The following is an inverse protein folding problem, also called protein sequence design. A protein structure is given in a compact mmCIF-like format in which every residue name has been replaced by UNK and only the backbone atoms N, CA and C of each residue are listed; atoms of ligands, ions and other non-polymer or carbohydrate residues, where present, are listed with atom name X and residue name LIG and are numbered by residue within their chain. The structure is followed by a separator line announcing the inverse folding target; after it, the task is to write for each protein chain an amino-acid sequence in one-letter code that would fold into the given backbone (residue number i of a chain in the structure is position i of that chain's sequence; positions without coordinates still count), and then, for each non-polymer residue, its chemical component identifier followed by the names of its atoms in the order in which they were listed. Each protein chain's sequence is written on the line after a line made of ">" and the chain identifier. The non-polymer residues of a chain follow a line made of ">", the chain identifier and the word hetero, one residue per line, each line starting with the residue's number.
data_IF_188052942747
#
_entry.id   IF_188052942747
#
_cell.length_a   1.000
_cell.length_b   1.000
_cell.length_c   1.000
_cell.angle_alpha   90.00
_cell.angle_beta   90.00
_cell.angle_gamma   90.00
#
_symmetry.space_group_name_H-M   'P 1'
#
loop_
_entity.id
_entity.type
_entity.pdbx_description
1 polymer ?
#
# COMPACT_ATOMS: atom_id res chain seq x y z
N UNK A 1 30.54 -8.44 -7.24
CA UNK A 1 31.15 -7.21 -6.66
C UNK A 1 30.25 -6.68 -5.64
N UNK A 2 30.68 -6.88 -4.39
CA UNK A 2 29.46 -6.83 -2.97
C UNK A 2 29.33 -5.39 -3.27
N UNK A 3 28.27 -4.50 -3.10
CA UNK A 3 28.13 -3.28 -3.78
C UNK A 3 27.16 -2.67 -2.23
N UNK A 4 27.14 -3.69 -1.01
CA UNK A 4 26.43 -2.98 0.02
C UNK A 4 27.89 -3.32 1.24
N UNK A 5 29.17 -3.50 0.84
CA UNK A 5 30.33 -4.07 1.98
C UNK A 5 30.24 -4.91 2.00
N UNK A 6 31.01 -5.02 3.61
CA UNK A 6 31.01 -6.52 3.95
C UNK A 6 30.49 -7.25 4.75
N UNK A 7 29.74 -8.19 4.71
CA UNK A 7 28.93 -8.70 5.91
C UNK A 7 29.41 -9.02 7.14
N UNK A 8 28.44 -8.92 7.86
CA UNK A 8 29.47 -9.28 9.33
C UNK A 8 29.31 -10.25 9.41
N UNK A 9 30.77 -11.06 9.68
CA UNK A 9 31.00 -12.01 10.08
C UNK A 9 31.62 -12.56 11.66
N UNK A 10 31.45 -13.63 11.94
CA UNK A 10 31.93 -13.73 13.59
C UNK A 10 31.46 -12.39 14.71
N UNK A 11 30.67 -11.96 14.98
CA UNK A 11 30.25 -10.54 15.04
C UNK A 11 29.01 -10.11 16.18
N UNK A 12 28.86 -10.31 17.32
CA UNK A 12 27.48 -9.97 17.74
C UNK A 12 26.85 -9.05 17.06
N UNK A 13 25.32 -8.89 17.17
CA UNK A 13 24.74 -7.67 16.19
C UNK A 13 23.48 -7.19 17.01
N UNK A 14 22.79 -6.26 17.57
CA UNK A 14 22.32 -5.95 18.62
C UNK A 14 21.53 -5.05 17.65
N UNK A 15 20.59 -5.22 17.88
CA UNK A 15 19.43 -4.77 17.28
C UNK A 15 18.25 -4.53 17.92
N UNK A 16 18.18 -3.40 18.36
CA UNK A 16 17.05 -2.52 19.03
C UNK A 16 15.43 -2.22 18.05
N UNK A 17 14.77 -2.51 18.60
CA UNK A 17 13.71 -2.11 17.54
C UNK A 17 12.02 -1.74 18.43
N UNK A 18 11.50 -1.58 18.06
CA UNK A 18 9.88 -0.93 18.56
C UNK A 18 8.86 -1.68 17.78
N UNK A 19 8.35 -2.70 18.51
CA UNK A 19 7.02 -3.27 17.91
C UNK A 19 6.00 -2.67 18.31
N UNK A 20 4.74 -2.18 17.21
CA UNK A 20 3.57 -1.46 17.61
C UNK A 20 2.78 -3.30 17.07
N UNK A 21 1.40 -3.34 17.83
CA UNK A 21 0.46 -3.79 17.53
C UNK A 21 -0.33 -3.09 16.33
N UNK A 22 -0.09 -2.97 15.05
CA UNK A 22 -0.21 -2.06 13.77
C UNK A 22 -1.63 -1.81 13.32
N UNK A 23 -3.01 -2.10 14.33
CA UNK A 23 -4.36 -1.75 13.68
C UNK A 23 -4.74 -0.66 14.59
N UNK A 24 -5.60 -0.17 13.85
CA UNK A 24 -6.08 1.49 13.79
C UNK A 24 -5.13 2.35 15.03
N UNK A 25 -4.01 2.50 14.92
CA UNK A 25 -3.27 3.15 15.84
C UNK A 25 -2.96 5.16 15.10
N UNK A 26 -3.76 5.11 13.85
CA UNK A 26 -3.42 6.34 13.31
C UNK A 26 -4.66 7.24 13.79
N UNK A 27 -4.45 8.80 14.42
CA UNK A 27 -5.25 9.77 14.48
C UNK A 27 -5.21 11.28 13.98
N UNK A 28 -6.14 11.56 13.07
CA UNK A 28 -5.62 12.49 12.99
C UNK A 28 -5.25 14.10 14.29
N UNK A 29 -4.81 14.87 13.73
CA UNK A 29 -4.87 16.15 14.35
C UNK A 29 -5.84 16.50 15.31
N UNK A 30 -6.17 16.61 16.28
CA UNK A 30 -7.48 17.31 17.19
C UNK A 30 -8.44 15.71 17.36
N UNK A 31 -8.47 15.20 16.83
CA UNK A 31 -9.20 13.99 16.93
C UNK A 31 -9.36 13.01 18.46
N UNK A 32 -8.36 13.28 19.40
CA UNK A 32 -8.13 12.80 20.36
C UNK A 32 -8.62 13.82 21.34
N UNK A 33 -10.12 13.74 21.91
CA UNK A 33 -10.20 14.39 22.80
C UNK A 33 -11.06 13.35 23.61
N UNK A 34 -11.31 12.38 24.22
CA UNK A 34 -11.97 11.77 25.16
C UNK A 34 -10.57 10.96 26.16
N UNK A 35 -11.04 11.09 27.50
CA UNK A 35 -10.24 11.08 28.48
C UNK A 35 -10.70 9.80 29.19
N UNK A 36 -10.70 8.63 28.81
CA UNK A 36 -11.05 7.08 29.73
C UNK A 36 -11.34 7.21 30.85
N UNK A 37 -9.86 7.74 31.92
CA UNK A 37 -9.34 7.84 32.82
C UNK A 37 -8.49 8.87 33.30
N UNK A 38 -8.73 9.70 33.91
CA UNK A 38 -8.35 10.94 34.59
C UNK A 38 -7.62 10.44 35.92
N UNK A 39 -6.25 10.64 36.43
CA UNK A 39 -5.82 10.72 37.73
C UNK A 39 -5.54 11.95 38.34
N UNK A 40 -6.30 12.66 39.03
CA UNK A 40 -5.72 13.98 39.87
C UNK A 40 -5.14 13.31 41.14
N UNK A 41 -3.40 13.98 41.08
CA UNK A 41 -2.90 14.03 42.21
C UNK A 41 -2.28 15.50 42.55
N UNK A 42 -3.10 15.72 43.91
CA UNK A 42 -2.69 16.84 45.19
C UNK A 42 -2.08 16.84 45.75
N UNK A 43 -0.77 18.08 45.74
CA UNK A 43 0.10 17.93 47.23
C UNK A 43 0.01 17.83 48.51
N UNK A 44 -1.23 18.25 49.12
CA UNK A 44 -1.98 17.97 50.15
C UNK A 44 -3.24 18.02 50.03
N UNK A 45 -3.63 16.70 50.34
CA UNK A 45 -4.98 15.86 50.16
C UNK A 45 -5.68 16.21 51.91
N UNK A 46 -5.19 16.30 52.43
CA UNK A 46 -6.37 17.31 53.53
C UNK A 46 -6.35 18.64 53.56
N UNK A 47 -6.58 19.86 52.76
CA UNK A 47 -6.52 20.95 52.34
C UNK A 47 -7.33 21.00 51.18
N UNK A 48 -7.74 19.83 50.72
CA UNK A 48 -8.09 20.43 49.06
C UNK A 48 -10.28 20.34 49.69
N UNK A 49 -10.14 21.70 48.54
CA UNK A 49 -11.83 22.21 48.74
C UNK A 49 -12.12 21.69 47.49
N UNK A 50 -12.97 20.71 47.74
CA UNK A 50 -13.99 19.77 46.69
C UNK A 50 -14.68 20.07 45.96
N UNK A 51 -15.24 21.52 45.54
CA UNK A 51 -15.31 22.15 45.09
C UNK A 51 -14.25 22.58 43.78
N UNK A 52 -13.76 23.37 44.27
CA UNK A 52 -12.40 23.82 43.47
C UNK A 52 -11.75 21.98 42.76
N UNK A 53 -11.25 21.02 43.15
CA UNK A 53 -11.01 20.02 42.58
C UNK A 53 -12.21 19.44 41.94
N UNK A 54 -13.69 19.62 41.69
CA UNK A 54 -14.22 18.86 41.07
C UNK A 54 -14.54 19.68 39.55
N UNK A 55 -13.89 21.93 40.29
CA UNK A 55 -13.85 22.72 38.57
C UNK A 55 -12.79 21.88 38.03
N UNK A 56 -11.40 21.66 38.45
CA UNK A 56 -10.26 21.21 37.84
C UNK A 56 -10.81 20.30 37.33
N UNK A 57 -11.08 19.32 37.98
CA UNK A 57 -11.71 17.54 36.67
C UNK A 57 -12.25 18.11 35.78
N UNK A 58 -13.50 19.40 35.75
CA UNK A 58 -14.07 19.16 34.57
C UNK A 58 -13.64 20.52 33.69
N UNK A 59 -12.85 20.90 34.43
CA UNK A 59 -12.09 21.69 32.69
C UNK A 59 -10.93 20.96 32.39
N UNK A 60 -10.79 19.32 32.77
CA UNK A 60 -9.55 18.87 31.66
C UNK A 60 -10.26 18.58 30.24
N UNK A 61 -9.33 19.36 29.72
CA UNK A 61 -9.32 19.05 27.98
C UNK A 61 -8.32 18.57 27.51
N UNK A 62 -8.31 17.81 26.35
CA UNK A 62 -7.06 16.65 25.89
C UNK A 62 -7.80 16.83 24.50
N UNK A 63 -6.82 17.03 23.68
CA UNK A 63 -6.25 17.47 22.25
C UNK A 63 -4.49 17.03 21.74
N UNK A 64 -4.63 16.12 20.69
CA UNK A 64 -3.52 16.33 20.22
C UNK A 64 -2.99 17.27 18.86
N UNK A 65 -2.23 17.76 18.91
CA UNK A 65 -1.60 18.98 18.39
C UNK A 65 -0.87 18.94 17.82
N UNK A 66 -0.48 17.39 17.09
CA UNK A 66 -0.05 16.50 15.63
C UNK A 66 -0.62 15.19 15.61
N UNK A 67 -0.38 14.80 14.30
CA UNK A 67 -0.52 13.74 14.33
C UNK A 67 -0.61 12.24 14.61
N UNK A 68 -1.66 11.43 15.16
CA UNK A 68 -0.12 10.11 15.60
C UNK A 68 -0.64 9.44 14.16
N UNK A 69 0.26 8.86 14.18
CA UNK A 69 0.84 7.63 12.96
C UNK A 69 1.86 6.99 13.25
N UNK A 70 1.78 5.85 13.09
CA UNK A 70 2.31 4.40 13.24
C UNK A 70 1.90 3.46 13.11
N UNK A 71 0.86 3.57 12.33
CA UNK A 71 0.36 2.60 11.46
C UNK A 71 1.44 2.05 9.88
N UNK A 72 2.14 1.19 10.21
CA UNK A 72 3.43 0.37 9.15
C UNK A 72 3.20 -0.37 8.74
N UNK A 73 2.86 -1.23 7.93
CA UNK A 73 2.56 -2.39 7.59
C UNK A 73 4.42 -2.99 6.80
N UNK A 74 4.55 -4.15 7.20
CA UNK A 74 5.94 -4.92 7.50
C UNK A 74 5.54 -4.95 5.88
N UNK A 75 7.16 -4.27 4.87
CA UNK A 75 7.06 -4.76 3.40
C UNK A 75 7.17 -5.98 3.23
N UNK A 76 6.96 -6.48 1.74
CA UNK A 76 7.08 -7.95 1.67
C UNK A 76 8.91 -7.80 1.30
N UNK A 77 9.63 -9.31 1.29
CA UNK A 77 10.86 -9.34 1.01
C UNK A 77 11.01 -8.67 -0.64
N UNK A 78 10.16 -8.86 -1.96
CA UNK A 78 10.22 -8.36 -2.95
C UNK A 78 10.52 -6.47 -2.46
N UNK A 79 9.87 -5.83 -2.02
CA UNK A 79 9.63 -4.98 -1.67
C UNK A 79 10.93 -3.82 -1.01
N UNK A 80 11.11 -5.13 -0.30
CA UNK A 80 12.68 -4.51 0.63
C UNK A 80 13.82 -4.62 -0.15
N UNK A 81 13.38 -5.50 -0.95
CA UNK A 81 14.58 -5.08 -1.90
C UNK A 81 14.81 -4.64 -2.48
N UNK A 82 14.08 -3.62 -3.29
CA UNK A 82 13.32 -2.85 -4.49
C UNK A 82 13.98 -1.76 -3.26
N UNK A 83 13.39 -1.53 -2.42
CA UNK A 83 13.29 -0.59 -1.25
C UNK A 83 15.04 0.20 -1.30
N UNK A 84 15.86 -1.11 -1.11
CA UNK A 84 17.10 -0.85 -0.45
C UNK A 84 17.78 -1.02 -1.66
N UNK A 85 17.87 -0.91 -2.75
CA UNK A 85 18.60 -0.73 -4.13
C UNK A 85 18.45 0.33 -4.21
N UNK A 86 16.74 0.76 -4.35
CA UNK A 86 16.70 2.42 -4.43
C UNK A 86 17.20 3.51 -3.65
N UNK A 87 16.84 3.05 -2.13
CA UNK A 87 17.81 3.95 -1.75
C UNK A 87 18.70 4.11 -1.61
N UNK A 88 20.00 3.02 -1.64
CA UNK A 88 21.20 3.45 -2.00
C UNK A 88 21.75 4.20 -3.15
N UNK A 89 20.74 4.07 -4.18
CA UNK A 89 21.44 5.26 -5.34
C UNK A 89 20.80 6.86 -5.14
N UNK A 90 20.32 6.60 -4.90
CA UNK A 90 19.55 8.09 -4.20
C UNK A 90 20.39 8.77 -3.24
N UNK A 91 21.36 8.23 -2.46
CA UNK A 91 22.82 9.13 -1.78
C UNK A 91 21.46 10.56 -0.89
N UNK A 92 20.45 10.26 -0.58
CA UNK A 92 19.22 11.05 0.39
C UNK A 92 19.14 12.48 -0.62
N UNK A 93 19.32 12.88 -1.81
CA UNK A 93 19.20 13.89 -3.00
C UNK A 93 17.84 12.85 -3.87
N UNK A 94 16.82 13.91 -4.16
CA UNK A 94 15.71 13.77 -5.03
C UNK A 94 15.82 14.21 -6.39
N UNK A 95 16.76 13.73 -6.95
CA UNK A 95 16.83 14.34 -8.50
C UNK A 95 16.05 13.71 -9.79
N UNK A 96 15.77 12.54 -10.05
CA UNK A 96 15.42 12.10 -10.46
C UNK A 96 13.93 11.24 -9.91
N UNK A 97 13.24 11.15 -11.06
CA UNK A 97 11.60 10.57 -10.50
C UNK A 97 11.85 9.40 -9.41
N UNK A 98 12.42 8.39 -9.84
CA UNK A 98 13.06 7.11 -9.05
C UNK A 98 13.75 7.73 -7.74
N UNK A 99 14.64 8.28 -7.32
CA UNK A 99 14.81 8.95 -6.54
C UNK A 99 13.53 9.63 -5.55
N UNK A 100 12.89 10.44 -6.01
CA UNK A 100 11.56 10.81 -5.33
C UNK A 100 10.59 9.77 -4.75
N UNK A 101 10.48 8.83 -5.67
CA UNK A 101 9.99 7.59 -5.55
C UNK A 101 10.66 6.84 -3.94
N UNK A 102 11.70 6.54 -3.83
CA UNK A 102 12.61 6.02 -2.87
C UNK A 102 12.71 6.97 -1.46
N UNK A 103 12.77 8.52 -1.93
CA UNK A 103 12.83 9.23 -0.59
C UNK A 103 11.54 9.30 -0.16
N UNK A 104 10.42 8.89 -1.48
CA UNK A 104 8.97 8.98 -0.25
C UNK A 104 8.60 7.49 0.61
N UNK A 105 9.16 6.63 -0.42
CA UNK A 105 9.47 5.11 0.35
C UNK A 105 10.34 5.22 1.79
N UNK A 106 11.33 5.71 1.93
CA UNK A 106 12.17 5.86 2.63
C UNK A 106 11.72 6.80 4.10
N UNK A 107 10.24 7.58 4.13
CA UNK A 107 9.89 8.47 4.90
C UNK A 107 9.70 7.17 6.41
N UNK A 108 10.36 7.54 7.19
CA UNK A 108 9.97 7.74 8.92
C UNK A 108 8.80 7.14 8.94
N UNK A 109 8.60 6.32 9.43
CA UNK A 109 7.05 5.63 10.24
C UNK A 109 6.33 6.77 10.99
N UNK A 110 7.28 7.73 11.81
CA UNK A 110 6.57 8.72 12.39
C UNK A 110 5.53 9.79 11.56
N UNK A 111 5.81 9.76 10.53
CA UNK A 111 5.23 10.96 9.69
C UNK A 111 4.08 9.81 9.13
N UNK A 112 3.67 7.87 8.52
CA UNK A 112 2.89 7.64 8.48
C UNK A 112 3.75 7.22 6.86
N UNK A 113 2.70 5.89 6.62
CA UNK A 113 3.34 5.50 5.56
C UNK A 113 2.86 4.87 3.94
N UNK A 114 3.52 5.09 3.09
CA UNK A 114 2.52 5.11 1.66
C UNK A 114 3.44 4.00 1.25
N UNK A 115 1.65 2.72 0.85
CA UNK A 115 2.05 1.57 0.30
C UNK A 115 2.39 1.49 -0.91
N UNK A 116 2.03 2.97 -2.38
CA UNK A 116 1.97 2.74 -3.55
C UNK A 116 2.05 4.49 -3.97
N UNK A 117 3.33 4.53 -4.49
CA UNK A 117 3.84 5.74 -5.18
C UNK A 117 3.88 6.12 -6.38
N UNK A 118 4.01 7.27 -7.44
CA UNK A 118 4.65 6.80 -8.71
C UNK A 118 4.60 8.84 -8.78
N UNK A 119 5.83 8.49 -9.82
CA UNK A 119 6.11 10.40 -10.27
C UNK A 119 5.91 10.76 -11.67
N UNK A 120 5.07 11.24 -12.13
CA UNK A 120 4.49 11.34 -13.34
C UNK A 120 4.98 13.38 -13.81
N UNK A 121 5.93 13.67 -14.62
CA UNK A 121 5.48 15.22 -15.06
C UNK A 121 4.75 16.11 -15.56
N UNK A 122 4.36 16.73 -14.95
CA UNK A 122 2.75 17.58 -14.92
C UNK A 122 2.88 18.23 -16.54
N UNK A 123 2.22 17.33 -17.91
CA UNK A 123 1.95 17.40 -18.89
C UNK A 123 1.32 18.91 -19.44
N UNK A 124 0.83 19.32 -18.28
CA UNK A 124 -0.16 20.78 -18.75
C UNK A 124 0.97 22.36 -17.80
N UNK A 125 2.26 21.97 -16.90
CA UNK A 125 2.57 22.77 -16.88
C UNK A 125 4.12 22.90 -17.70
N UNK A 126 4.38 24.29 -18.16
CA UNK A 126 5.40 24.60 -18.30
C UNK A 126 6.73 25.01 -17.68
N UNK A 127 6.47 24.74 -16.23
CA UNK A 127 7.60 24.60 -15.55
C UNK A 127 7.98 23.09 -14.73
N UNK A 128 9.13 22.72 -14.35
CA UNK A 128 9.50 21.96 -13.70
C UNK A 128 8.40 21.39 -12.66
N UNK A 129 7.31 20.95 -12.67
CA UNK A 129 6.46 20.85 -11.64
C UNK A 129 6.11 18.89 -11.76
N UNK A 130 5.96 18.44 -11.11
CA UNK A 130 5.67 17.07 -10.57
C UNK A 130 4.29 16.71 -9.88
N UNK A 131 3.95 15.82 -10.51
CA UNK A 131 2.87 15.13 -10.16
C UNK A 131 3.21 13.97 -9.56
N UNK A 132 3.42 13.92 -7.80
CA UNK A 132 3.61 12.12 -7.67
C UNK A 132 2.03 12.26 -6.65
N UNK A 133 1.71 11.14 -7.22
CA UNK A 133 0.30 10.42 -6.61
C UNK A 133 0.97 9.29 -5.95
N UNK A 134 0.24 9.54 -4.45
CA UNK A 134 0.09 8.44 -3.59
C UNK A 134 -0.63 7.58 -2.95
N UNK A 135 -0.60 6.51 -2.89
CA UNK A 135 -2.25 5.46 -2.07
C UNK A 135 -1.46 5.10 -0.85
N UNK A 136 -2.13 5.05 0.21
CA UNK A 136 -2.12 4.45 1.33
C UNK A 136 -2.83 3.01 1.64
N UNK A 137 -2.45 2.56 2.36
CA UNK A 137 -3.07 1.10 2.75
C UNK A 137 -3.94 1.08 4.36
N UNK A 138 -4.72 0.70 3.87
CA UNK A 138 -5.93 0.82 5.06
C UNK A 138 -5.83 -0.24 5.98
N UNK A 139 -6.92 -0.27 6.75
CA UNK A 139 -7.03 -1.16 7.98
C UNK A 139 -7.13 -2.69 7.60
N UNK A 140 -7.83 -3.13 6.72
CA UNK A 140 -8.34 -4.19 5.81
C UNK A 140 -7.13 -4.75 4.32
N UNK A 141 -5.68 -4.10 4.74
CA UNK A 141 -4.84 -4.39 3.75
C UNK A 141 -5.13 -3.80 2.37
N UNK A 142 -6.01 -3.12 1.96
CA UNK A 142 -6.15 -2.77 0.66
C UNK A 142 -5.86 -1.64 0.57
N UNK A 143 -5.87 -0.82 -0.52
CA UNK A 143 -5.46 0.42 -1.19
C UNK A 143 -6.70 1.43 -0.93
N UNK A 144 -5.77 2.32 -0.16
CA UNK A 144 -6.64 3.37 0.10
C UNK A 144 -6.18 4.99 -0.16
N UNK A 145 -6.92 5.74 -0.35
CA UNK A 145 -6.94 7.47 -0.72
C UNK A 145 -5.62 7.66 0.61
N UNK A 146 -5.22 8.08 0.07
CA UNK A 146 -3.96 8.91 1.54
C UNK A 146 -4.82 9.88 1.98
N UNK A 147 -4.68 10.38 2.93
CA UNK A 147 -4.91 11.34 4.32
C UNK A 147 -4.71 12.41 3.96
N UNK A 148 -5.13 13.70 4.74
CA UNK A 148 -4.57 14.83 3.87
C UNK A 148 -3.13 15.24 4.16
N UNK A 149 -3.66 14.93 6.14
CA UNK A 149 -2.44 14.86 6.55
C UNK A 149 -0.69 14.36 6.32
N UNK A 150 -1.53 13.05 5.89
CA UNK A 150 -0.02 12.27 5.48
C UNK A 150 0.11 12.90 3.84
N UNK A 151 -0.38 13.48 3.24
CA UNK A 151 0.38 14.29 2.21
C UNK A 151 0.70 15.66 2.51
N UNK A 152 0.66 15.94 3.72
CA UNK A 152 1.32 17.30 3.79
C UNK A 152 3.02 17.00 4.27
N UNK A 153 2.55 15.81 5.34
CA UNK A 153 3.76 15.14 5.66
C UNK A 153 4.94 14.41 4.57
N UNK A 154 4.58 14.22 3.30
CA UNK A 154 4.74 13.63 2.40
C UNK A 154 5.68 14.86 1.96
N UNK A 155 4.74 16.32 1.46
CA UNK A 155 5.44 17.18 0.98
C UNK A 155 6.12 17.83 1.92
N UNK A 156 6.36 17.59 3.33
CA UNK A 156 7.10 18.41 4.18
C UNK A 156 8.49 17.17 4.30
N UNK A 157 8.61 16.25 3.99
CA UNK A 157 9.70 15.07 3.83
C UNK A 157 9.68 15.52 2.27
N UNK A 158 9.53 15.27 1.27
CA UNK A 158 9.95 15.54 0.11
C UNK A 158 10.89 16.86 0.05
N UNK A 159 10.54 17.90 0.97
CA UNK A 159 11.13 19.65 0.63
C UNK A 159 11.93 20.01 0.94
N UNK A 160 12.78 18.59 2.29
CA UNK A 160 13.85 18.47 2.67
C UNK A 160 14.92 17.65 1.62
N UNK A 161 14.45 16.88 0.49
CA UNK A 161 15.38 16.14 -0.35
C UNK A 161 15.68 16.58 -1.65
N UNK A 162 14.34 17.40 -2.09
CA UNK A 162 14.14 17.72 -3.61
C UNK A 162 15.09 19.03 -3.67
N UNK A 163 15.33 19.09 -5.38
CA UNK A 163 16.22 20.45 -5.62
C UNK A 163 15.12 21.53 -5.67
N UNK A 164 15.94 22.55 -5.39
CA UNK A 164 14.97 24.06 -5.29
C UNK A 164 14.33 24.45 -6.23
N UNK A 165 14.52 24.32 -7.50
CA UNK A 165 13.56 24.68 -8.70
C UNK A 165 12.73 23.64 -8.46
N UNK A 166 12.29 22.47 -8.42
CA UNK A 166 11.21 21.15 -8.21
C UNK A 166 9.78 21.63 -7.73
N UNK A 167 8.79 21.72 -8.72
CA UNK A 167 7.85 21.68 -7.41
C UNK A 167 7.01 20.42 -7.45
N UNK A 168 6.59 20.41 -6.71
CA UNK A 168 6.05 18.74 -6.54
C UNK A 168 3.99 18.65 -5.74
N UNK A 169 3.36 18.57 -6.75
CA UNK A 169 2.49 18.44 -6.16
C UNK A 169 1.32 16.95 -6.31
N UNK A 170 0.73 16.92 -4.76
CA UNK A 170 0.83 15.68 -4.21
C UNK A 170 -0.61 15.27 -4.04
N UNK A 171 -1.18 14.28 -5.22
CA UNK A 171 -2.19 13.67 -5.70
C UNK A 171 -2.60 12.70 -4.85
N UNK A 172 -3.74 12.29 -5.22
CA UNK A 172 -4.61 10.82 -4.86
C UNK A 172 -3.99 9.63 -6.16
N UNK A 173 -3.57 8.86 -6.26
CA UNK A 173 -3.70 7.38 -6.83
C UNK A 173 -5.11 7.31 -6.79
N UNK A 174 -5.72 6.34 -8.25
CA UNK A 174 -6.57 5.63 -8.29
C UNK A 174 -6.09 4.23 -8.14
N UNK A 175 -7.71 3.42 -7.60
CA UNK A 175 -7.09 2.10 -7.53
C UNK A 175 -8.76 1.36 -8.44
N UNK A 176 -8.01 0.09 -8.95
CA UNK A 176 -9.02 -0.26 -10.11
C UNK A 176 -8.96 -1.73 -9.52
N UNK A 177 -10.25 -2.00 -8.58
CA UNK A 177 -10.80 -3.44 -8.54
C UNK A 177 -11.06 -4.46 -9.42
N UNK A 178 -10.12 -5.35 -9.74
CA UNK A 178 -10.40 -6.73 -10.58
C UNK A 178 -10.82 -8.22 -10.15
N UNK A 179 -10.94 -8.81 -10.96
CA UNK A 179 -11.60 -10.47 -10.56
C UNK A 179 -11.11 -11.35 -11.44
N UNK A 180 -10.73 -12.23 -11.67
CA UNK A 180 -10.18 -13.24 -12.42
C UNK A 180 -11.08 -14.09 -12.45
N UNK A 181 -12.13 -14.19 -13.89
CA UNK A 181 -12.95 -15.49 -14.14
C UNK A 181 -11.84 -16.68 -15.16
N UNK A 182 -11.63 -17.69 -14.95
CA UNK A 182 -10.88 -18.71 -16.00
C UNK A 182 -11.96 -19.94 -16.25
N UNK A 183 -11.08 -20.43 -17.51
CA UNK A 183 -11.94 -21.65 -17.94
C UNK A 183 -10.89 -22.84 -18.08
N UNK A 184 -10.56 -24.50 -17.63
CA UNK A 184 -9.72 -24.50 -17.88
C UNK A 184 -9.81 -26.14 -17.73
N UNK A 185 -8.98 -27.07 -18.66
CA UNK A 185 -9.32 -28.50 -19.33
C UNK A 185 -8.70 -29.05 -17.80
N UNK A 186 -9.48 -30.26 -17.49
CA UNK A 186 -8.58 -30.44 -16.50
C UNK A 186 -8.75 -32.17 -16.53
N UNK A 187 -7.83 -33.25 -15.69
CA UNK A 187 -7.56 -34.62 -15.92
C UNK A 187 -8.85 -35.21 -15.74
N UNK A 188 -9.70 -36.12 -16.54
CA UNK A 188 -10.86 -36.75 -15.69
C UNK A 188 -10.47 -37.89 -14.74
N UNK A 189 -9.14 -38.16 -14.55
CA UNK A 189 -9.11 -38.77 -13.23
C UNK A 189 -8.63 -38.41 -12.06
N UNK A 190 -8.82 -37.26 -11.89
CA UNK A 190 -8.86 -36.00 -10.82
C UNK A 190 -9.41 -35.26 -10.01
N UNK A 191 -9.67 -35.39 -9.17
CA UNK A 191 -11.36 -34.28 -8.51
C UNK A 191 -11.09 -33.29 -8.79
N UNK A 192 -12.18 -32.83 -9.63
CA UNK A 192 -12.38 -31.03 -10.01
C UNK A 192 -12.55 -30.25 -9.22
N UNK A 193 -12.79 -30.46 -8.21
CA UNK A 193 -13.12 -29.69 -6.91
C UNK A 193 -11.73 -29.68 -5.76
N UNK A 194 -10.81 -30.06 -5.84
CA UNK A 194 -9.70 -30.20 -5.53
C UNK A 194 -8.68 -29.60 -6.48
N UNK A 195 -8.74 -29.48 -7.68
CA UNK A 195 -8.28 -28.76 -8.26
C UNK A 195 -8.50 -27.48 -8.66
N UNK A 196 -9.61 -27.05 -8.58
CA UNK A 196 -10.30 -25.76 -8.51
C UNK A 196 -9.86 -25.00 -7.44
N UNK A 197 -9.50 -26.00 -5.97
CA UNK A 197 -9.97 -24.99 -4.86
C UNK A 197 -7.94 -24.87 -4.99
N UNK A 198 -7.11 -25.67 -5.22
CA UNK A 198 -5.84 -25.16 -5.55
C UNK A 198 -5.38 -23.75 -6.46
N UNK A 199 -5.77 -24.00 -7.82
CA UNK A 199 -5.91 -23.10 -8.95
C UNK A 199 -6.58 -21.59 -8.21
N UNK A 200 -7.44 -21.56 -7.64
CA UNK A 200 -8.09 -20.47 -6.44
C UNK A 200 -6.81 -20.64 -5.53
N UNK A 201 -6.53 -21.09 -4.80
CA UNK A 201 -5.32 -21.11 -3.59
C UNK A 201 -4.10 -20.20 -4.10
N UNK A 202 -4.02 -21.21 -5.44
CA UNK A 202 -2.05 -20.63 -6.23
C UNK A 202 -2.36 -18.91 -6.52
N UNK A 203 -3.43 -18.72 -7.71
CA UNK A 203 -4.27 -17.24 -8.12
C UNK A 203 -4.12 -16.40 -6.49
N UNK A 204 -4.65 -16.88 -5.94
CA UNK A 204 -4.99 -15.71 -4.54
C UNK A 204 -3.53 -15.84 -3.79
N UNK A 205 -2.43 -16.39 -3.25
CA UNK A 205 -1.48 -16.54 -3.20
C UNK A 205 -0.49 -15.71 -4.28
N UNK A 206 -0.51 -15.63 -5.45
CA UNK A 206 0.76 -14.82 -6.48
C UNK A 206 0.08 -13.46 -6.76
N UNK A 207 -1.69 -13.26 -6.61
CA UNK A 207 -2.23 -12.06 -6.39
C UNK A 207 -2.71 -11.36 -5.16
N UNK A 208 -1.98 -11.94 -3.97
CA UNK A 208 -2.43 -10.83 -3.24
C UNK A 208 -1.88 -9.49 -3.08
N UNK A 209 -1.54 -9.56 -3.39
CA UNK A 209 -0.59 -7.47 -3.45
C UNK A 209 -0.85 -7.20 -4.46
N UNK A 210 -1.47 -5.78 -4.15
CA UNK A 210 -1.46 -4.70 -5.59
C UNK A 210 -0.80 -4.74 -6.54
N UNK A 211 -0.69 -3.96 -7.35
CA UNK A 211 0.39 -4.06 -8.30
C UNK A 211 1.01 -2.93 -7.99
N UNK A 212 2.42 -2.46 -8.59
CA UNK A 212 2.71 -1.43 -8.87
C UNK A 212 1.77 0.04 -9.84
N UNK A 213 1.87 0.92 -9.01
CA UNK A 213 1.30 2.30 -9.61
C UNK A 213 2.01 2.28 -11.48
N UNK A 214 1.13 2.16 -11.96
CA UNK A 214 1.63 1.95 -13.85
C UNK A 214 1.87 0.56 -14.58
N UNK A 215 2.18 -0.32 -13.29
CA UNK A 215 2.47 -1.91 -13.75
C UNK A 215 0.71 -2.55 -14.93
N UNK A 216 1.75 -3.11 -15.80
CA UNK A 216 0.60 -3.49 -16.72
C UNK A 216 0.24 -4.73 -15.94
N UNK A 217 -0.78 -5.32 -15.59
CA UNK A 217 -1.27 -6.52 -15.90
C UNK A 217 -0.92 -7.58 -16.35
N UNK A 218 -0.22 -8.58 -16.52
CA UNK A 218 0.06 -9.68 -17.69
C UNK A 218 -0.63 -11.12 -17.66
N UNK A 219 -2.21 -11.05 -18.35
CA UNK A 219 -2.91 -11.89 -19.07
C UNK A 219 -2.13 -13.56 -18.39
N UNK A 220 -0.34 -13.65 -19.44
CA UNK A 220 0.09 -14.45 -19.83
C UNK A 220 0.49 -14.94 -18.07
N UNK A 221 0.71 -14.40 -17.51
CA UNK A 221 1.47 -14.97 -16.17
C UNK A 221 -0.06 -15.84 -15.36
N UNK A 222 -1.16 -15.48 -15.51
CA UNK A 222 -2.08 -15.72 -15.05
C UNK A 222 -2.08 -17.60 -15.69
N UNK A 223 -2.11 -17.22 -17.43
CA UNK A 223 -1.82 -18.96 -17.87
C UNK A 223 -1.03 -19.91 -17.42
N UNK A 224 -0.09 -19.22 -17.27
CA UNK A 224 1.17 -19.74 -16.64
C UNK A 224 1.36 -20.11 -15.55
N UNK A 225 0.33 -19.71 -14.60
CA UNK A 225 0.26 -20.30 -13.36
C UNK A 225 -0.48 -20.95 -12.89
N UNK A 226 -1.29 -21.01 -13.76
CA UNK A 226 -2.17 -22.18 -13.77
C UNK A 226 -1.66 -23.17 -14.49
N UNK A 227 -1.28 -23.45 -15.64
CA UNK A 227 -0.41 -24.17 -16.20
C UNK A 227 0.73 -24.78 -15.58
N UNK A 228 1.15 -24.58 -15.07
CA UNK A 228 2.74 -25.16 -14.83
C UNK A 228 2.53 -25.38 -13.15
N UNK A 229 1.70 -24.13 -12.09
CA UNK A 229 1.80 -24.20 -10.20
C UNK A 229 0.45 -25.23 -9.74
N UNK A 230 -0.50 -25.66 -10.86
CA UNK A 230 -1.92 -26.47 -10.23
C UNK A 230 -1.52 -27.71 -11.39
N UNK A 231 -1.07 -28.93 -10.30
CA UNK A 231 -1.50 -30.28 -10.66
C UNK A 231 -2.83 -31.28 -11.18
N UNK A 232 -3.29 -31.50 -11.82
CA UNK A 232 -4.31 -31.61 -12.67
C UNK A 232 -4.94 -30.83 -13.41
N UNK A 233 -4.67 -29.21 -13.78
CA UNK A 233 -4.36 -28.69 -14.77
C UNK A 233 -4.05 -29.58 -16.37
N UNK A 234 -4.77 -29.69 -17.19
CA UNK A 234 -4.05 -30.30 -18.84
C UNK A 234 -3.73 -29.00 -19.80
N UNK A 235 -5.00 -27.85 -19.66
CA UNK A 235 -4.68 -27.01 -20.59
C UNK A 235 -5.74 -25.80 -19.72
N UNK A 236 -5.53 -24.52 -20.04
CA UNK A 236 -6.29 -23.14 -19.66
C UNK A 236 -6.96 -22.96 -20.94
N UNK A 237 -8.12 -23.01 -21.55
CA UNK A 237 -8.62 -22.12 -22.32
C UNK A 237 -9.00 -20.83 -22.45
N UNK A 238 -9.43 -20.14 -21.69
CA UNK A 238 -9.58 -19.10 -21.31
C UNK A 238 -9.51 -18.34 -20.13
N UNK A 239 -8.84 -16.95 -19.76
CA UNK A 239 -8.91 -16.16 -18.65
C UNK A 239 -9.52 -14.68 -19.00
N UNK A 240 -10.80 -14.15 -18.45
CA UNK A 240 -10.92 -13.03 -18.34
C UNK A 240 -10.96 -12.30 -17.30
N UNK A 241 -10.45 -10.97 -17.30
CA UNK A 241 -10.23 -9.98 -16.34
C UNK A 241 -11.67 -9.13 -15.98
N UNK A 242 -12.19 -9.07 -15.03
CA UNK A 242 -13.52 -8.82 -14.79
C UNK A 242 -13.05 -7.18 -13.81
N UNK A 243 -13.81 -6.06 -14.73
CA UNK A 243 -13.78 -4.98 -13.65
C UNK A 243 -14.53 -5.30 -12.52
N UNK A 244 -14.61 -4.54 -11.29
CA UNK A 244 -15.44 -4.74 -9.93
C UNK A 244 -15.46 -3.28 -9.90
N UNK A 245 -16.63 -2.65 -9.44
CA UNK A 245 -17.15 -1.35 -9.69
C UNK A 245 -18.15 -1.18 -8.52
N UNK A 246 -17.94 -0.11 -7.74
CA UNK A 246 -19.17 -0.04 -6.81
C UNK A 246 -19.71 -0.65 -5.35
N UNK A 247 -20.53 -0.21 -4.46
CA UNK A 247 -20.64 -0.94 -3.58
C UNK A 247 -19.43 -0.66 -2.35
N UNK A 248 -18.89 -1.97 -2.23
CA UNK A 248 -17.57 -2.02 -1.60
C UNK A 248 -16.39 -2.12 -2.14
N UNK A 249 -16.24 -2.04 -3.68
CA UNK A 249 -15.06 -1.59 -4.73
C UNK A 249 -15.01 -0.20 -4.55
N UNK A 250 -13.46 -0.30 -5.45
CA UNK A 250 -13.50 1.45 -5.45
C UNK A 250 -14.70 1.72 -7.17
N UNK A 251 -14.83 3.05 -6.97
CA UNK A 251 -15.53 3.96 -8.02
C UNK A 251 -14.69 4.62 -9.09
N UNK A 252 -13.56 3.87 -9.54
CA UNK A 252 -12.88 3.82 -10.72
C UNK A 252 -13.43 3.18 -11.89
N UNK A 253 -13.90 3.94 -12.31
CA UNK A 253 -14.11 3.00 -13.84
C UNK A 253 -12.92 2.82 -14.45
N UNK A 254 -12.48 1.73 -14.82
CA UNK A 254 -11.68 1.81 -16.30
C UNK A 254 -12.07 0.51 -17.23
N UNK A 255 -11.73 0.55 -18.59
CA UNK A 255 -12.59 -0.23 -19.76
C UNK A 255 -11.10 -1.28 -20.26
N UNK A 256 -11.45 -2.45 -19.97
CA UNK A 256 -10.13 -3.57 -20.00
C UNK A 256 -10.14 -3.52 -21.60
N UNK A 257 -11.20 -3.25 -22.15
CA UNK A 257 -11.14 -3.20 -24.14
C UNK A 257 -10.32 -2.44 -24.72
N UNK A 258 -9.98 -1.14 -23.98
CA UNK A 258 -9.61 0.15 -24.49
C UNK A 258 -8.02 -0.44 -23.91
N UNK A 259 -7.50 -0.88 -22.81
CA UNK A 259 -6.33 -1.26 -22.14
C UNK A 259 -5.90 -1.93 -22.15
N UNK A 260 -6.86 -3.22 -23.39
CA UNK A 260 -5.98 -4.49 -23.80
C UNK A 260 -4.98 -4.14 -24.48
N UNK A 261 -3.83 -4.84 -24.42
CA UNK A 261 -2.66 -4.89 -25.46
C UNK A 261 -3.32 -5.50 -27.18
N UNK A 262 -3.03 -5.08 -28.24
CA UNK A 262 -3.00 -5.84 -29.60
C UNK A 262 -3.29 -7.05 -29.60
N UNK A 263 -2.13 -8.30 -28.93
CA UNK A 263 -2.13 -9.22 -28.57
C UNK A 263 -2.67 -10.09 -27.78
N UNK A 264 -3.48 -9.20 -26.59
CA UNK A 264 -4.28 -9.84 -26.00
C UNK A 264 -3.64 -10.20 -25.06
N UNK A 265 -2.51 -10.38 -24.62
CA UNK A 265 -1.64 -10.78 -23.33
C UNK A 265 -1.18 -9.88 -21.88
N UNK A 266 -1.56 -8.53 -22.27
CA UNK A 266 -1.54 -7.91 -21.12
C UNK A 266 -2.72 -6.46 -20.93
N UNK A 267 -2.76 -6.06 -19.96
CA UNK A 267 -3.55 -4.81 -19.81
C UNK A 267 -2.53 -3.62 -19.15
N UNK A 268 -2.67 -2.63 -20.50
CA UNK A 268 -1.78 -1.33 -19.99
C UNK A 268 -2.70 -0.98 -18.51
N UNK A 269 -2.14 -0.11 -17.76
CA UNK A 269 -2.46 0.34 -16.83
C UNK A 269 -2.12 1.56 -16.64
N UNK A 270 -2.96 2.97 -16.60
CA UNK A 270 -2.36 4.81 -16.44
C UNK A 270 -1.43 4.57 -15.29
N UNK A 271 -0.63 5.24 -15.50
CA UNK A 271 0.92 5.70 -14.40
C UNK A 271 0.27 6.22 -12.97
N UNK A 272 -1.02 6.72 -13.18
CA UNK A 272 -1.59 6.96 -11.78
C UNK A 272 -2.76 5.77 -11.01
N UNK A 273 -2.28 4.87 -11.68
CA UNK A 273 -3.41 3.83 -11.29
C UNK A 273 -2.64 2.32 -11.03
N UNK A 274 -3.07 1.98 -9.70
CA UNK A 274 -2.94 0.68 -9.37
C UNK A 274 -3.79 -0.36 -9.66
N UNK A 275 -3.71 -1.82 -9.52
CA UNK A 275 -4.99 -2.76 -9.64
C UNK A 275 -4.64 -3.64 -8.44
N UNK A 276 -5.51 -3.68 -7.82
CA UNK A 276 -5.86 -4.76 -6.56
C UNK A 276 -6.90 -5.86 -6.80
N UNK A 277 -6.49 -7.00 -6.14
CA UNK A 277 -7.48 -8.21 -6.24
C UNK A 277 -8.44 -8.14 -5.11
N UNK A 278 -9.03 -7.35 -4.61
CA UNK A 278 -9.87 -6.85 -3.10
C UNK A 278 -10.15 -8.23 -2.32
N UNK A 279 -11.31 -8.86 -3.20
CA UNK A 279 -11.90 -10.02 -2.24
C UNK A 279 -11.03 -11.47 -2.77
N UNK A 280 -10.13 -11.59 -2.69
CA UNK A 280 -9.89 -12.46 -3.66
C UNK A 280 -10.68 -13.90 -3.06
N UNK A 281 -11.34 -14.42 -2.66
CA UNK A 281 -12.41 -15.63 -2.61
C UNK A 281 -13.64 -15.47 -3.13
N UNK A 282 -14.01 -14.12 -3.24
CA UNK A 282 -14.98 -14.24 -4.24
C UNK A 282 -14.74 -13.18 -5.90
N UNK A 283 -13.62 -12.57 -5.60
CA UNK A 283 -12.92 -12.10 -7.45
C UNK A 283 -12.22 -12.94 -8.12
N UNK A 284 -12.17 -14.50 -7.71
CA UNK A 284 -11.74 -15.28 -8.69
C UNK A 284 -12.24 -16.46 -8.88
N UNK A 285 -13.11 -16.23 -9.97
CA UNK A 285 -13.78 -17.64 -10.76
C UNK A 285 -13.61 -18.68 -11.27
N UNK A 286 -13.59 -20.06 -11.03
CA UNK A 286 -13.27 -21.29 -11.84
C UNK A 286 -13.89 -21.79 -12.56
N UNK A 287 -13.86 -22.04 -13.63
CA UNK A 287 -14.90 -23.18 -14.39
C UNK A 287 -14.01 -24.33 -14.87
N UNK A 288 -14.28 -25.88 -14.49
CA UNK A 288 -13.73 -26.83 -15.20
C UNK A 288 -14.01 -28.04 -15.54
N UNK A 289 -13.68 -28.11 -16.74
CA UNK A 289 -14.38 -29.16 -17.66
C UNK A 289 -13.60 -30.39 -18.51
#
# INVERSE_FOLDING_TARGET
>A
TDKFGVAPSDTNITVTYRVNNSRNINASAGTITKVRDAKFSFDDPTKINKEKARNVQNSLEVSNAMPVTGESTIPTNQELKRRIFDTFATQNRAVTKEDMQATVYSMPAKFGSIKRCYVVKDPNSFKRNLNLYVLSEGTDKNLTKASQTLKENVKVWLNKNKMIHDTVDILDGKVVNYGIEFSALVDPDVNRFEVLNNAIAVLKEKFSEPTFMGEPLYITDIYNILNCSVPGIIDVKKVDIVIKEGGSYSSTRFSVDKAMSPDGRYLEVPLNVSMELKFPNSDIKGTLE
#
